data_IF_875470599614
#
_entry.id   IF_875470599614
#
_cell.length_a   1.000
_cell.length_b   1.000
_cell.length_c   1.000
_cell.angle_alpha   90.00
_cell.angle_beta   90.00
_cell.angle_gamma   90.00
#
_symmetry.space_group_name_H-M   'P 1'
#
loop_
_entity.id
_entity.type
_entity.pdbx_description
1 polymer ?
#
# COMPACT_ATOMS: atom_id res chain seq x y z
N UNK A 1 -44.21 -0.20 4.72
CA UNK A 1 -42.49 0.42 5.02
C UNK A 1 -41.88 -0.81 5.25
N UNK A 2 -40.76 -0.62 3.48
CA UNK A 2 -39.90 -1.26 3.02
C UNK A 2 -38.92 -1.97 3.71
N UNK A 3 -38.27 -2.68 3.86
CA UNK A 3 -37.66 -3.36 4.61
C UNK A 3 -36.21 -2.34 3.94
N UNK A 4 -35.40 -1.95 5.03
CA UNK A 4 -33.88 -0.97 4.76
C UNK A 4 -32.91 -2.06 3.97
N UNK A 5 -32.82 -2.35 2.65
CA UNK A 5 -31.45 -2.89 1.45
C UNK A 5 -30.87 -3.08 2.45
N UNK A 6 -30.99 -4.90 2.66
CA UNK A 6 -29.77 -5.24 3.01
C UNK A 6 -28.35 -4.93 2.12
N UNK A 7 -27.20 -4.06 2.92
CA UNK A 7 -26.03 -4.45 1.88
C UNK A 7 -25.75 -5.38 2.01
N UNK A 8 -25.73 -6.58 0.67
CA UNK A 8 -25.13 -7.73 0.47
C UNK A 8 -23.48 -7.42 0.70
N UNK A 9 -22.83 -7.55 2.00
CA UNK A 9 -21.09 -7.46 2.28
C UNK A 9 -20.78 -8.46 1.40
N UNK A 10 -21.40 -9.58 1.23
CA UNK A 10 -20.61 -10.78 1.09
C UNK A 10 -20.29 -10.96 -0.28
N UNK A 11 -20.90 -9.71 -1.36
CA UNK A 11 -20.57 -9.35 -2.62
C UNK A 11 -19.15 -8.27 -2.63
N UNK A 12 -19.34 -7.89 -1.63
CA UNK A 12 -17.94 -6.79 -1.38
C UNK A 12 -16.53 -7.85 -1.80
N UNK A 13 -16.30 -8.09 -2.41
CA UNK A 13 -14.56 -8.86 -2.96
C UNK A 13 -13.79 -7.08 -3.03
N UNK A 14 -12.95 -6.99 -2.36
CA UNK A 14 -11.79 -6.13 -2.51
C UNK A 14 -11.29 -6.36 -4.06
N UNK A 15 -11.54 -5.84 -5.13
CA UNK A 15 -11.18 -6.00 -6.23
C UNK A 15 -9.52 -6.13 -6.23
N UNK A 16 -8.67 -5.29 -4.97
CA UNK A 16 -7.49 -5.44 -5.50
C UNK A 16 -6.54 -6.68 -4.29
N UNK A 17 -7.35 -7.78 -3.50
CA UNK A 17 -7.26 -8.61 -3.00
C UNK A 17 -6.00 -9.62 -3.23
N UNK A 18 -5.32 -9.22 -4.19
CA UNK A 18 -4.55 -10.43 -5.17
C UNK A 18 -3.18 -9.58 -5.05
N UNK A 19 -2.63 -9.76 -3.84
CA UNK A 19 -0.68 -9.94 -3.61
C UNK A 19 0.46 -10.18 -4.50
N UNK A 20 1.52 -9.84 -5.16
CA UNK A 20 1.85 -10.63 -5.84
C UNK A 20 3.25 -10.15 -5.31
N UNK A 21 4.36 -10.90 -5.14
CA UNK A 21 5.56 -10.53 -4.29
C UNK A 21 6.40 -10.54 -5.50
N UNK A 22 7.16 -9.13 -5.54
CA UNK A 22 8.40 -8.30 -6.41
C UNK A 22 9.03 -8.14 -6.00
N UNK A 23 10.64 -8.73 -6.40
CA UNK A 23 12.33 -8.57 -5.90
C UNK A 23 12.44 -7.16 -6.85
N UNK A 24 13.45 -6.34 -5.54
CA UNK A 24 13.43 -5.17 -6.64
C UNK A 24 15.11 -5.05 -5.54
N UNK A 25 16.03 -5.12 -6.73
CA UNK A 25 17.45 -4.22 -6.02
C UNK A 25 17.45 -2.77 -5.75
N UNK A 26 18.05 -2.40 -4.69
CA UNK A 26 18.26 -0.74 -4.61
C UNK A 26 19.66 -0.95 -4.28
N UNK A 27 20.06 0.32 -4.98
CA UNK A 27 20.98 1.36 -4.43
C UNK A 27 21.81 1.04 -2.52
N UNK A 28 22.41 0.99 -2.21
CA UNK A 28 22.66 1.10 -1.31
C UNK A 28 22.69 3.12 -0.29
N UNK A 29 22.57 3.35 -1.18
CA UNK A 29 22.54 5.21 -0.79
C UNK A 29 20.39 5.08 -1.01
N UNK A 30 20.38 4.38 -1.25
CA UNK A 30 18.59 4.59 -1.52
C UNK A 30 18.13 3.84 -0.42
N UNK A 31 18.28 2.89 0.27
CA UNK A 31 18.30 1.95 1.39
C UNK A 31 18.94 2.75 2.65
N UNK A 32 19.67 3.53 2.58
CA UNK A 32 19.94 4.21 3.68
C UNK A 32 18.83 5.86 3.84
N UNK A 33 18.70 6.24 2.47
CA UNK A 33 17.61 7.13 2.57
C UNK A 33 16.25 6.67 2.93
N UNK A 34 15.75 5.19 2.92
CA UNK A 34 14.60 4.42 3.12
C UNK A 34 14.78 4.40 4.74
N UNK A 35 15.58 3.99 5.34
CA UNK A 35 16.10 3.88 6.46
C UNK A 35 15.72 4.80 7.55
N UNK A 36 16.55 6.19 6.90
CA UNK A 36 16.37 7.20 7.91
C UNK A 36 14.76 7.63 7.29
N UNK A 37 14.24 7.48 6.59
CA UNK A 37 12.75 7.88 6.24
C UNK A 37 11.64 7.52 7.05
N UNK A 38 11.80 6.06 7.27
CA UNK A 38 11.48 4.72 7.65
C UNK A 38 11.09 5.27 9.70
N UNK A 39 12.30 5.52 10.21
CA UNK A 39 13.02 5.61 11.37
C UNK A 39 12.32 7.45 11.87
N UNK A 40 11.69 8.20 11.04
CA UNK A 40 11.17 9.30 10.83
C UNK A 40 9.78 9.13 11.14
N UNK A 41 9.01 8.30 10.26
CA UNK A 41 7.82 7.91 10.36
C UNK A 41 6.87 7.36 11.35
N UNK A 42 8.09 6.23 11.76
CA UNK A 42 8.17 5.32 12.85
C UNK A 42 7.29 3.93 12.06
N UNK A 43 7.76 3.76 10.68
CA UNK A 43 7.55 3.07 9.93
C UNK A 43 8.11 1.95 9.01
N UNK A 44 7.93 0.69 8.72
CA UNK A 44 8.42 -0.27 7.84
C UNK A 44 9.07 0.69 6.63
N UNK A 45 10.17 0.04 6.17
CA UNK A 45 10.83 -0.19 4.79
C UNK A 45 9.57 -0.25 3.79
N UNK A 46 9.27 -1.81 3.98
CA UNK A 46 8.10 -1.74 3.23
C UNK A 46 6.64 -0.76 3.27
N UNK A 47 6.26 -0.53 4.31
CA UNK A 47 5.25 0.08 4.09
C UNK A 47 5.49 1.47 3.64
N UNK A 48 6.64 2.33 3.43
CA UNK A 48 7.44 3.63 3.29
C UNK A 48 7.32 3.43 1.27
N UNK A 49 7.78 2.10 1.01
CA UNK A 49 8.53 1.68 -0.61
C UNK A 49 6.54 1.64 -0.56
N UNK A 50 5.23 1.45 -0.04
CA UNK A 50 4.18 1.07 -0.81
C UNK A 50 3.78 2.08 -0.50
N UNK A 51 3.61 2.84 0.24
CA UNK A 51 3.31 4.71 0.27
C UNK A 51 3.56 5.47 -0.89
N UNK A 52 5.24 5.60 -0.58
CA UNK A 52 5.15 6.69 -2.05
C UNK A 52 5.14 5.87 -3.99
N UNK A 53 5.55 4.77 -3.96
CA UNK A 53 4.55 4.20 -5.13
C UNK A 53 3.09 4.45 -5.46
N UNK A 54 2.23 3.91 -4.68
CA UNK A 54 1.09 4.24 -4.58
C UNK A 54 0.89 6.35 -5.09
N UNK A 55 1.59 6.97 -3.76
CA UNK A 55 1.19 8.60 -4.23
C UNK A 55 1.82 9.02 -5.47
N UNK A 56 3.02 8.03 -5.95
CA UNK A 56 3.56 8.36 -7.24
C UNK A 56 2.71 7.81 -8.92
N UNK A 57 2.04 6.76 -8.24
CA UNK A 57 0.78 6.64 -9.72
C UNK A 57 -0.32 7.05 -9.76
N UNK A 58 -0.99 7.14 -8.29
CA UNK A 58 -1.82 8.47 -8.45
C UNK A 58 -1.72 9.63 -8.64
N UNK A 59 -0.78 10.04 -9.40
CA UNK A 59 -0.11 11.56 -9.87
C UNK A 59 -0.40 11.71 -11.42
N UNK A 60 -0.73 10.68 -12.08
CA UNK A 60 -0.72 10.58 -13.54
C UNK A 60 -2.47 9.65 -13.57
#
# INVERSE_FOLDING_TARGET
MAPILKLEVEKARRVNNETRRVNVDFPDWMIRALDHESKRLGITRQALIKLWIANQLDRK
#
